data_IF_579707462012
#
_entry.id   IF_579707462012
#
_cell.length_a   1.000
_cell.length_b   1.000
_cell.length_c   1.000
_cell.angle_alpha   90.00
_cell.angle_beta   90.00
_cell.angle_gamma   90.00
#
_symmetry.space_group_name_H-M   'P 1'
#
loop_
_entity.id
_entity.type
_entity.pdbx_description
1 polymer ?
#
# COMPACT_ATOMS: atom_id res chain seq x y z
N UNK A 1 -14.06 -15.37 -1.20
CA UNK A 1 -13.00 -14.93 -0.02
C UNK A 1 -11.67 -14.65 -0.53
N UNK A 2 -11.15 -13.90 -1.35
CA UNK A 2 -9.61 -13.79 -1.63
C UNK A 2 -8.63 -14.28 -0.79
N UNK A 3 -7.85 -15.23 -1.04
CA UNK A 3 -6.82 -15.92 -0.12
C UNK A 3 -5.64 -14.50 -0.31
N UNK A 4 -5.08 -14.04 0.82
CA UNK A 4 -4.07 -13.30 1.30
C UNK A 4 -3.26 -13.66 0.24
N UNK A 5 -3.20 -12.75 -0.47
CA UNK A 5 -1.98 -12.04 -1.45
C UNK A 5 -0.30 -12.13 -0.77
N UNK A 6 0.29 -12.84 -0.81
CA UNK A 6 1.45 -12.62 -0.04
C UNK A 6 2.81 -12.12 -1.02
N UNK A 7 2.93 -10.73 -0.48
CA UNK A 7 3.52 -9.93 -1.49
C UNK A 7 5.60 -10.84 -1.60
N UNK A 8 5.48 -10.31 -3.32
CA UNK A 8 6.83 -10.27 -3.32
C UNK A 8 7.57 -9.88 -2.68
N UNK A 9 9.15 -10.27 -2.33
CA UNK A 9 10.12 -9.58 -1.52
C UNK A 9 11.05 -8.16 -2.30
N UNK A 10 10.19 -8.15 -3.35
CA UNK A 10 11.28 -7.30 -4.15
C UNK A 10 9.89 -5.78 -4.18
N UNK A 11 8.91 -6.47 -3.84
CA UNK A 11 7.55 -5.55 -3.96
C UNK A 11 7.99 -4.44 -2.52
N UNK A 12 7.87 -5.63 -1.18
CA UNK A 12 8.24 -4.76 -0.38
C UNK A 12 9.54 -4.26 -0.48
N UNK A 13 10.57 -4.63 -0.64
CA UNK A 13 12.11 -3.03 -1.06
C UNK A 13 11.54 -2.58 -1.79
N UNK A 14 10.87 -2.29 -2.78
CA UNK A 14 10.19 -1.15 -3.18
C UNK A 14 9.22 -0.44 -2.53
N UNK A 15 8.59 -0.61 -1.55
CA UNK A 15 7.88 0.56 -0.52
C UNK A 15 8.60 0.74 0.28
N UNK A 16 9.72 -0.39 1.00
CA UNK A 16 10.75 0.56 2.14
C UNK A 16 11.40 1.25 1.35
N UNK A 17 11.95 1.23 0.37
CA UNK A 17 12.77 2.52 -0.55
C UNK A 17 11.98 3.74 -0.57
N UNK A 18 10.51 3.63 -0.89
CA UNK A 18 9.98 4.64 -0.92
C UNK A 18 9.78 5.42 0.12
N UNK A 19 9.58 4.76 1.36
CA UNK A 19 9.40 5.35 3.00
C UNK A 19 10.55 5.54 3.50
N UNK A 20 11.75 5.59 2.55
CA UNK A 20 12.89 5.63 2.80
C UNK A 20 13.79 6.81 2.70
N UNK A 21 13.36 7.51 1.16
CA UNK A 21 13.47 7.95 0.13
C UNK A 21 14.82 7.96 -0.53
N UNK A 22 14.78 6.32 -0.65
CA UNK A 22 16.09 6.12 -1.57
C UNK A 22 15.22 5.39 -2.83
N UNK A 23 15.93 6.66 -3.97
CA UNK A 23 15.12 6.96 -5.05
C UNK A 23 15.43 5.88 -6.32
N UNK A 24 17.00 5.56 -6.03
CA UNK A 24 17.96 5.05 -6.79
C UNK A 24 17.20 3.43 -7.01
N UNK A 25 16.93 3.07 -5.75
CA UNK A 25 16.90 2.05 -6.14
C UNK A 25 14.87 1.66 -6.16
N UNK A 26 14.17 2.49 -6.14
CA UNK A 26 12.79 3.01 -6.36
C UNK A 26 12.87 3.00 -8.11
N UNK A 27 13.34 3.80 -8.89
CA UNK A 27 13.61 3.46 -10.07
C UNK A 27 14.09 2.44 -10.59
N UNK A 28 15.32 1.68 -10.38
CA UNK A 28 15.45 0.23 -10.66
C UNK A 28 14.84 -0.45 -10.60
N UNK A 29 13.54 -0.42 -10.00
CA UNK A 29 12.39 -1.81 -9.92
C UNK A 29 11.77 -1.83 -11.22
N UNK A 30 11.96 -3.36 -10.99
CA UNK A 30 11.02 -3.88 -12.23
C UNK A 30 9.73 -3.43 -12.23
N UNK A 31 9.00 -3.15 -13.73
CA UNK A 31 7.13 -2.87 -13.74
C UNK A 31 6.19 -3.58 -13.37
N UNK A 32 6.69 -5.20 -13.08
CA UNK A 32 5.76 -5.74 -12.29
C UNK A 32 5.65 -5.46 -10.89
N UNK A 33 6.70 -5.98 -10.26
CA UNK A 33 6.64 -5.45 -8.81
C UNK A 33 6.28 -3.66 -8.58
N UNK A 34 6.35 -2.85 -9.39
CA UNK A 34 5.57 -1.13 -9.00
C UNK A 34 4.19 -1.42 -9.02
N UNK A 35 3.76 -2.77 -9.85
CA UNK A 35 2.21 -2.83 -10.33
C UNK A 35 1.60 -3.40 -8.95
N UNK A 36 2.50 -4.77 -8.38
CA UNK A 36 2.18 -5.29 -7.36
C UNK A 36 2.24 -4.51 -6.55
N UNK A 37 3.16 -3.51 -5.84
CA UNK A 37 3.20 -2.12 -4.50
C UNK A 37 2.05 -1.62 -5.18
N UNK A 38 1.62 -1.04 -5.95
CA UNK A 38 0.69 -0.34 -6.04
C UNK A 38 -0.59 -0.61 -6.29
N UNK A 39 -0.69 -1.97 -6.65
CA UNK A 39 -2.34 -3.04 -5.84
C UNK A 39 -1.99 -3.35 -4.68
N UNK A 40 -1.28 -3.45 -3.80
CA UNK A 40 -1.26 -3.71 -2.45
C UNK A 40 -1.47 -2.23 -1.33
N UNK A 41 -1.19 -0.79 -1.74
CA UNK A 41 -1.37 0.29 -1.24
C UNK A 41 -2.55 0.40 -1.89
N UNK A 42 -3.22 0.38 -2.87
CA UNK A 42 -4.81 0.50 -3.08
C UNK A 42 -5.31 0.04 -2.14
N UNK A 43 -5.41 -1.44 -2.35
CA UNK A 43 -6.15 -2.18 -1.32
C UNK A 43 -5.98 -1.64 -0.03
N UNK A 44 -4.76 -1.71 0.68
CA UNK A 44 -4.85 -1.20 2.14
C UNK A 44 -5.47 0.19 2.29
N UNK A 45 -5.43 0.65 1.32
CA UNK A 45 -6.15 2.45 1.64
C UNK A 45 -7.64 2.29 1.39
N UNK A 46 -8.04 1.43 0.63
CA UNK A 46 -9.33 0.90 0.03
C UNK A 46 -10.15 0.66 1.44
N UNK A 47 -9.33 -0.53 2.03
CA UNK A 47 -9.83 -1.32 2.96
C UNK A 47 -9.97 0.01 4.10
N UNK A 48 -8.71 0.47 4.31
CA UNK A 48 -8.51 1.80 5.40
C UNK A 48 -9.65 2.86 5.44
N UNK A 49 -10.10 3.16 4.26
CA UNK A 49 -10.92 3.64 4.19
C UNK A 49 -12.43 3.53 4.38
N UNK A 50 -13.12 2.48 3.71
CA UNK A 50 -14.35 1.22 4.16
C UNK A 50 -14.71 1.86 5.12
N UNK A 51 -13.19 0.80 6.33
CA UNK A 51 -12.91 1.61 7.50
C UNK A 51 -13.31 2.80 8.38
N UNK A 52 -12.60 3.45 8.02
CA UNK A 52 -12.44 4.53 8.76
C UNK A 52 -13.59 5.50 8.38
N UNK A 53 -14.29 5.42 7.25
CA UNK A 53 -15.42 6.45 7.21
C UNK A 53 -16.27 5.78 7.68
N UNK A 54 -16.46 4.58 8.85
CA UNK A 54 -17.29 4.14 10.11
C UNK A 54 -17.33 4.54 11.26
N UNK A 55 -15.79 5.24 11.28
CA UNK A 55 -15.45 6.49 12.71
C UNK A 55 -15.73 7.33 12.69
N UNK A 56 -15.23 7.92 11.59
CA UNK A 56 -15.62 9.58 11.10
C UNK A 56 -17.30 10.05 11.23
N UNK A 57 -17.85 8.71 11.38
CA UNK A 57 -19.41 9.23 12.39
C UNK A 57 -19.17 9.93 13.57
N UNK A 58 -18.15 9.48 13.84
CA UNK A 58 -18.22 9.75 15.52
C UNK A 58 -17.42 11.22 16.21
N UNK A 59 -16.58 11.59 15.06
CA UNK A 59 -15.58 12.73 15.46
C UNK A 59 -16.58 13.89 15.03
N UNK A 60 -17.78 14.43 14.38
CA UNK A 60 -18.39 15.66 14.36
C UNK A 60 -19.52 16.02 15.08
N UNK A 61 -19.44 15.32 16.27
CA UNK A 61 -19.81 15.21 17.76
C UNK A 61 -19.25 15.73 19.11
N UNK A 62 -18.05 16.91 19.12
CA UNK A 62 -17.15 16.96 19.82
C UNK A 62 -17.00 18.54 19.77
#
# INVERSE_FOLDING_TARGET
MPGSVVPSAEAVGLLSALLTGDWETADAAEPRHVREASGLVSAYLHWHLERGLRSLRYVEKS
#
